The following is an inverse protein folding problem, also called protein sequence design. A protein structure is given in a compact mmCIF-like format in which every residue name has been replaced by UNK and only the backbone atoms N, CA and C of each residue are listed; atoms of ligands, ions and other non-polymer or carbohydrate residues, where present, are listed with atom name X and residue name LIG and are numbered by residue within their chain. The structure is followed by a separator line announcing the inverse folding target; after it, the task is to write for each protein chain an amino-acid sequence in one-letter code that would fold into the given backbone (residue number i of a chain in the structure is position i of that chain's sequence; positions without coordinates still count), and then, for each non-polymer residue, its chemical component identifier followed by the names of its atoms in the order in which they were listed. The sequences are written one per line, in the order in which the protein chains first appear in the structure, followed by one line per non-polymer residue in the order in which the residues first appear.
data_IF_765626522019
#
_entry.id   IF_765626522019
#
_cell.length_a   1.000
_cell.length_b   1.000
_cell.length_c   1.000
_cell.angle_alpha   90.00
_cell.angle_beta   90.00
_cell.angle_gamma   90.00
#
_symmetry.space_group_name_H-M   'P 1'
#
loop_
_entity.id
_entity.type
_entity.pdbx_description
1 polymer ?
#
# COMPACT_ATOMS: atom_id res chain seq x y z
N UNK A 1 -22.76 36.15 11.61
CA UNK A 1 -23.04 35.15 10.19
C UNK A 1 -22.04 34.63 9.61
N UNK A 2 -21.67 33.88 9.20
CA UNK A 2 -22.21 32.59 9.67
C UNK A 2 -21.00 31.28 10.09
N UNK A 3 -20.97 30.34 11.04
CA UNK A 3 -20.03 29.39 11.20
C UNK A 3 -19.74 28.49 9.71
N UNK A 4 -18.79 29.14 9.17
CA UNK A 4 -18.56 27.83 7.93
C UNK A 4 -18.19 26.78 8.80
N UNK A 5 -18.74 25.81 8.74
CA UNK A 5 -19.23 24.32 8.66
C UNK A 5 -17.62 23.93 9.38
N UNK A 6 -17.88 22.87 10.52
CA UNK A 6 -17.45 21.43 10.68
C UNK A 6 -16.56 20.99 9.45
N UNK A 7 -15.60 21.20 8.81
CA UNK A 7 -15.52 20.64 7.61
C UNK A 7 -15.75 18.75 7.36
N UNK A 8 -16.55 18.69 7.47
CA UNK A 8 -17.30 17.47 7.07
C UNK A 8 -15.86 16.38 5.76
N UNK A 9 -15.25 15.90 6.65
CA UNK A 9 -14.19 15.31 5.51
C UNK A 9 -14.21 13.94 5.75
N UNK A 10 -14.58 13.86 4.36
CA UNK A 10 -14.91 12.85 3.85
C UNK A 10 -13.66 11.96 3.41
N UNK A 11 -14.08 10.49 3.99
CA UNK A 11 -12.75 9.32 4.53
C UNK A 11 -13.32 8.61 3.23
N UNK A 12 -12.28 7.30 2.54
CA UNK A 12 -12.33 6.64 1.96
C UNK A 12 -13.66 5.50 2.57
N UNK A 13 -14.65 5.28 1.80
CA UNK A 13 -15.01 3.84 2.32
C UNK A 13 -14.85 3.12 2.96
N UNK A 14 -14.95 2.20 4.16
CA UNK A 14 -14.48 1.46 4.84
C UNK A 14 -15.21 -0.06 4.60
N UNK A 15 -16.29 0.04 3.76
CA UNK A 15 -16.82 -1.04 2.89
C UNK A 15 -15.97 -1.13 1.69
N UNK A 16 -15.37 -0.29 0.88
CA UNK A 16 -14.72 -0.67 -0.52
C UNK A 16 -13.83 -1.35 0.07
N UNK A 17 -12.68 -1.34 1.40
CA UNK A 17 -11.53 -1.62 1.47
C UNK A 17 -11.58 -3.40 1.19
N UNK A 18 -12.18 -4.04 1.93
CA UNK A 18 -12.40 -5.56 1.54
C UNK A 18 -12.37 -5.76 0.13
N UNK A 19 -13.08 -4.86 -0.85
CA UNK A 19 -13.57 -4.99 -2.26
C UNK A 19 -12.36 -4.97 -2.81
N UNK A 20 -11.80 -3.68 -2.22
CA UNK A 20 -10.36 -3.61 -2.84
C UNK A 20 -9.06 -4.71 -2.78
N UNK A 21 -8.94 -4.63 -1.50
CA UNK A 21 -8.16 -6.04 -1.59
C UNK A 21 -8.05 -7.43 -1.50
N UNK A 22 -9.13 -7.48 -2.30
CA UNK A 22 -9.81 -8.67 -2.49
C UNK A 22 -9.18 -9.10 -3.86
N UNK A 23 -9.72 -7.97 -4.63
CA UNK A 23 -9.50 -7.22 -6.67
C UNK A 23 -8.09 -7.57 -6.61
N UNK A 24 -7.16 -6.84 -5.70
CA UNK A 24 -5.94 -7.26 -5.69
C UNK A 24 -5.05 -8.27 -5.57
N UNK A 25 -5.63 -8.62 -4.47
CA UNK A 25 -5.09 -10.26 -4.10
C UNK A 25 -5.48 -11.39 -5.48
N UNK A 26 -6.59 -11.19 -5.93
CA UNK A 26 -7.17 -12.09 -7.24
C UNK A 26 -5.88 -11.95 -8.40
N UNK A 27 -5.70 -10.65 -8.70
CA UNK A 27 -5.56 -9.93 -9.89
C UNK A 27 -3.71 -10.65 -9.38
N UNK A 28 -2.90 -10.30 -8.52
CA UNK A 28 -1.88 -11.17 -7.78
C UNK A 28 -1.16 -11.85 -7.98
N UNK A 29 -2.31 -13.20 -7.72
CA UNK A 29 -1.76 -14.72 -7.42
C UNK A 29 -0.84 -15.34 -8.08
N UNK A 30 -1.32 -14.91 -9.63
CA UNK A 30 -0.66 -15.97 -10.31
C UNK A 30 -0.05 -14.52 -11.56
N UNK A 31 0.45 -13.55 -10.61
CA UNK A 31 1.56 -12.79 -11.43
C UNK A 31 2.98 -13.20 -11.12
N UNK A 32 3.44 -13.28 -12.19
CA UNK A 32 5.03 -13.33 -12.68
C UNK A 32 6.05 -12.75 -13.02
N UNK A 33 6.93 -12.48 -12.24
CA UNK A 33 8.50 -12.36 -13.55
C UNK A 33 8.43 -12.86 -15.14
N UNK A 34 8.49 -12.01 -15.57
CA UNK A 34 9.05 -12.62 -17.31
C UNK A 34 10.53 -12.75 -17.54
N UNK A 35 11.27 -11.85 -16.37
CA UNK A 35 13.00 -12.15 -16.30
C UNK A 35 13.60 -11.94 -15.30
N UNK A 36 14.42 -12.58 -14.62
CA UNK A 36 15.38 -12.02 -13.79
C UNK A 36 15.40 -10.64 -13.31
N UNK A 37 15.43 -9.62 -14.38
CA UNK A 37 15.38 -8.39 -13.96
C UNK A 37 14.43 -7.65 -14.17
N UNK A 38 13.36 -8.07 -13.92
CA UNK A 38 11.73 -7.38 -13.59
C UNK A 38 12.00 -6.34 -12.97
N UNK A 39 11.55 -5.12 -13.29
CA UNK A 39 11.18 -4.14 -12.16
C UNK A 39 10.15 -4.04 -11.33
N UNK A 40 10.09 -3.18 -10.30
CA UNK A 40 9.07 -3.02 -9.37
C UNK A 40 7.89 -2.21 -10.38
N UNK A 41 8.36 -1.26 -10.91
CA UNK A 41 7.16 -0.76 -11.11
C UNK A 41 6.33 -1.67 -12.51
N UNK A 42 6.82 -2.69 -13.56
CA UNK A 42 7.10 -3.26 -14.22
C UNK A 42 5.82 -4.55 -13.87
N UNK A 43 6.27 -4.82 -13.11
CA UNK A 43 5.54 -5.89 -11.88
C UNK A 43 3.84 -5.26 -11.58
N UNK A 44 4.47 -3.89 -10.93
CA UNK A 44 2.84 -3.01 -10.32
C UNK A 44 2.32 -2.72 -12.00
N UNK A 45 2.64 -2.33 -13.05
CA UNK A 45 2.04 -2.26 -14.26
C UNK A 45 1.11 -3.69 -14.55
N UNK A 46 1.65 -4.41 -14.34
CA UNK A 46 1.11 -5.72 -14.42
C UNK A 46 -0.18 -5.88 -14.25
N UNK A 47 0.35 -5.48 -12.43
CA UNK A 47 -1.07 -5.87 -11.79
C UNK A 47 -1.92 -4.91 -12.04
N UNK A 48 -1.61 -3.76 -12.36
CA UNK A 48 -2.88 -2.15 -12.72
C UNK A 48 -3.28 -3.17 -14.10
N UNK A 49 -3.09 -3.75 -14.62
CA UNK A 49 -3.33 -4.08 -16.11
C UNK A 49 -4.26 -5.02 -16.02
N UNK A 50 -4.17 -6.05 -14.81
CA UNK A 50 -5.46 -7.24 -14.27
C UNK A 50 -6.49 -6.46 -13.68
N UNK A 51 -5.64 -5.47 -12.52
CA UNK A 51 -7.01 -5.04 -12.00
C UNK A 51 -8.17 -4.10 -12.98
N UNK A 52 -8.02 -3.62 -13.84
CA UNK A 52 -9.20 -2.70 -14.19
C UNK A 52 -10.03 -3.74 -15.00
N UNK A 53 -9.49 -4.80 -15.14
CA UNK A 53 -10.66 -5.82 -15.83
C UNK A 53 -11.47 -6.83 -14.75
N UNK A 54 -11.12 -6.23 -13.66
CA UNK A 54 -11.77 -7.34 -12.87
C UNK A 54 -12.92 -5.93 -11.63
N UNK A 55 -14.09 -6.58 -11.96
CA UNK A 55 -15.53 -5.83 -11.12
C UNK A 55 -14.67 -5.51 -9.60
N UNK A 56 -14.90 -4.59 -9.30
CA UNK A 56 -15.91 -3.44 -9.69
C UNK A 56 -14.66 -2.05 -10.28
N UNK A 57 -13.59 -2.47 -10.80
CA UNK A 57 -12.05 -1.25 -11.12
C UNK A 57 -13.32 -1.32 -12.56
N UNK A 58 -14.00 -2.41 -13.36
CA UNK A 58 -13.96 -2.05 -14.91
C UNK A 58 -15.41 -1.50 -14.86
N UNK A 59 -16.43 -2.05 -14.56
CA UNK A 59 -17.43 -1.22 -14.55
C UNK A 59 -18.48 -0.73 -13.48
N UNK A 60 -17.48 -0.79 -12.12
CA UNK A 60 -18.05 -0.61 -10.82
C UNK A 60 -17.99 1.31 -10.20
N UNK A 61 -18.09 1.32 -9.00
CA UNK A 61 -17.77 2.74 -8.67
C UNK A 61 -16.34 3.15 -8.51
N UNK A 62 -15.53 2.33 -8.54
CA UNK A 62 -13.87 2.14 -8.11
C UNK A 62 -13.13 2.75 -9.35
N UNK A 63 -12.79 3.51 -9.69
CA UNK A 63 -11.03 3.36 -10.27
C UNK A 63 -9.81 3.57 -9.83
N UNK A 64 -8.78 2.84 -10.35
CA UNK A 64 -7.58 2.62 -9.98
C UNK A 64 -6.32 3.34 -11.04
N UNK A 65 -5.65 4.27 -10.65
CA UNK A 65 -4.43 4.88 -10.94
C UNK A 65 -3.36 4.30 -10.83
N UNK A 66 -2.49 4.49 -12.06
CA UNK A 66 -0.79 4.19 -11.85
C UNK A 66 -0.13 5.07 -11.30
N UNK A 67 0.70 5.23 -10.61
CA UNK A 67 1.72 6.26 -10.36
C UNK A 67 0.91 7.92 -10.21
N UNK A 68 0.49 7.96 -9.28
CA UNK A 68 -0.49 9.43 -9.48
C UNK A 68 0.64 10.20 -8.31
N UNK A 69 0.93 11.39 -8.68
CA UNK A 69 1.73 12.40 -8.35
C UNK A 69 1.21 13.10 -6.89
N UNK A 70 1.79 13.54 -5.73
CA UNK A 70 1.06 13.78 -4.74
C UNK A 70 1.91 15.64 -4.97
N UNK A 71 0.62 16.25 -5.19
CA UNK A 71 0.75 17.61 -5.21
C UNK A 71 0.98 18.40 -4.00
N UNK A 72 2.38 19.32 -3.52
CA UNK A 72 2.62 20.14 -2.86
C UNK A 72 1.45 20.47 -2.27
N UNK A 73 1.52 21.12 -0.69
CA UNK A 73 0.51 22.21 -0.53
C UNK A 73 0.82 23.84 -1.01
N UNK A 74 2.03 23.69 -1.73
CA UNK A 74 2.60 24.89 -2.12
C UNK A 74 2.40 24.90 -3.65
N UNK A 75 1.55 25.84 -4.48
CA UNK A 75 1.56 26.02 -5.84
C UNK A 75 2.67 25.75 -6.94
N UNK A 76 3.60 26.58 -6.36
CA UNK A 76 4.94 27.09 -7.04
C UNK A 76 5.75 25.99 -6.83
N UNK A 77 5.73 24.96 -6.35
CA UNK A 77 6.61 23.94 -6.37
C UNK A 77 6.84 22.99 -7.73
N UNK A 78 7.87 23.27 -8.00
CA UNK A 78 8.03 23.06 -9.37
C UNK A 78 8.02 21.34 -9.48
N UNK A 79 8.40 20.23 -8.15
CA UNK A 79 8.22 18.68 -8.35
C UNK A 79 7.04 18.30 -7.51
N UNK A 80 6.29 16.97 -7.89
CA UNK A 80 6.10 16.25 -6.33
C UNK A 80 6.17 16.15 -5.79
N UNK A 81 5.56 16.02 -4.42
CA UNK A 81 5.79 16.03 -2.90
C UNK A 81 6.12 14.29 -2.76
N UNK A 82 5.55 13.16 -3.70
CA UNK A 82 6.03 12.13 -4.02
C UNK A 82 5.16 11.31 -5.34
N UNK A 83 5.24 10.29 -5.74
CA UNK A 83 4.31 9.29 -6.43
C UNK A 83 3.99 7.84 -5.67
N UNK A 84 2.90 8.00 -5.72
CA UNK A 84 2.03 6.60 -5.35
C UNK A 84 1.80 5.64 -6.61
N UNK A 85 2.30 4.26 -5.81
CA UNK A 85 2.25 3.19 -6.85
C UNK A 85 1.08 2.83 -7.28
N UNK A 86 0.18 3.01 -6.68
CA UNK A 86 -1.18 2.82 -7.30
C UNK A 86 -2.10 3.26 -6.23
N UNK A 87 -2.97 3.89 -7.01
CA UNK A 87 -4.14 4.93 -6.16
C UNK A 87 -5.71 4.54 -6.56
N UNK A 88 -6.43 3.82 -5.42
CA UNK A 88 -8.10 3.63 -5.80
C UNK A 88 -8.91 5.20 -5.22
N UNK A 89 -9.65 4.94 -6.06
CA UNK A 89 -10.60 6.21 -6.08
C UNK A 89 -12.22 5.38 -6.32
N UNK A 90 -13.12 6.25 -5.29
CA UNK A 90 -14.43 5.78 -5.28
C UNK A 90 -15.74 7.23 -5.93
N UNK A 91 -15.05 7.80 -7.01
CA UNK A 91 -15.94 9.03 -7.21
C UNK A 91 -16.35 10.26 -6.03
N UNK A 92 -15.56 9.87 -4.80
CA UNK A 92 -15.93 11.16 -4.15
C UNK A 92 -14.84 12.34 -4.08
N UNK A 93 -14.05 12.38 -4.79
CA UNK A 93 -13.31 13.64 -5.00
C UNK A 93 -11.82 13.12 -5.07
N UNK A 94 -10.44 13.76 -5.69
CA UNK A 94 -9.29 13.26 -5.53
C UNK A 94 -8.95 13.01 -3.75
N UNK A 95 -9.21 13.65 -3.14
CA UNK A 95 -8.75 13.30 -1.52
C UNK A 95 -9.42 12.28 -0.64
N UNK A 96 -10.32 11.78 -1.65
CA UNK A 96 -10.97 10.42 -1.14
C UNK A 96 -10.54 9.02 -1.56
N UNK A 97 -9.38 8.75 -1.26
CA UNK A 97 -8.50 7.77 -1.78
C UNK A 97 -8.08 6.82 -0.87
N UNK A 98 -8.11 5.60 -1.51
CA UNK A 98 -6.84 4.37 -1.06
C UNK A 98 -5.70 4.35 -1.72
N UNK A 99 -4.22 4.33 -1.08
CA UNK A 99 -3.04 4.46 -1.34
C UNK A 99 -2.60 2.96 -1.26
N UNK A 100 -1.55 2.83 -2.66
CA UNK A 100 -0.93 1.77 -2.70
C UNK A 100 0.41 1.89 -2.98
N UNK A 101 1.85 1.08 -1.88
CA UNK A 101 3.28 1.16 -2.39
C UNK A 101 3.43 0.03 -2.42
N UNK A 102 4.28 -0.15 -3.45
CA UNK A 102 5.06 -1.48 -3.97
C UNK A 102 6.51 -1.70 -3.59
N UNK A 103 6.72 -2.57 -2.99
CA UNK A 103 8.40 -2.74 -2.99
C UNK A 103 8.63 -4.24 -2.81
N UNK A 104 10.24 -4.60 -3.94
CA UNK A 104 10.47 -5.44 -4.13
C UNK A 104 11.22 -5.93 -2.93
N UNK A 105 11.06 -7.56 -2.50
CA UNK A 105 11.80 -8.51 -1.45
C UNK A 105 12.30 -9.51 -1.94
N UNK A 106 13.34 -10.14 -1.43
CA UNK A 106 14.41 -11.17 -1.41
C UNK A 106 14.51 -11.29 -2.85
N UNK A 107 15.31 -10.38 -3.49
CA UNK A 107 16.33 -10.05 -4.60
C UNK A 107 17.70 -10.47 -4.71
N UNK A 108 17.38 -11.20 -5.64
CA UNK A 108 19.44 -11.22 -6.09
C UNK A 108 19.51 -10.33 -6.95
N UNK A 109 20.57 -9.75 -6.93
CA UNK A 109 21.06 -8.10 -8.05
C UNK A 109 21.92 -9.47 -8.94
N UNK A 110 21.97 -8.69 -9.81
CA UNK A 110 22.59 -9.16 -11.51
C UNK A 110 23.90 -9.70 -10.88
N UNK A 111 25.04 -9.03 -9.89
CA UNK A 111 26.27 -9.40 -9.30
C UNK A 111 25.81 -10.85 -8.27
N UNK A 112 24.57 -11.23 -8.53
CA UNK A 112 24.02 -13.01 -7.41
C UNK A 112 23.92 -12.72 -5.92
N UNK A 113 24.44 -11.25 -5.26
CA UNK A 113 24.36 -10.41 -4.04
C UNK A 113 22.59 -10.69 -3.74
N UNK A 114 22.17 -11.49 -2.69
CA UNK A 114 21.25 -11.31 -2.19
C UNK A 114 20.74 -10.10 -0.87
N UNK A 115 19.60 -9.46 -1.72
CA UNK A 115 19.29 -8.26 -1.04
C UNK A 115 17.73 -8.47 -0.22
N UNK A 116 17.74 -8.41 1.04
CA UNK A 116 15.91 -8.33 1.42
C UNK A 116 15.02 -7.77 1.03
N UNK A 117 15.19 -6.47 1.31
CA UNK A 117 14.36 -5.21 1.23
C UNK A 117 13.22 -4.75 2.09
N UNK A 118 13.66 -5.61 2.99
CA UNK A 118 12.94 -5.50 4.31
C UNK A 118 13.49 -3.58 4.83
N UNK A 119 13.98 -3.04 4.30
CA UNK A 119 14.34 -2.04 4.47
C UNK A 119 13.39 -0.61 4.18
N UNK A 120 13.90 -0.80 3.27
CA UNK A 120 12.94 -0.05 1.79
C UNK A 120 12.03 -0.66 1.94
N UNK A 121 11.54 -1.57 2.34
CA UNK A 121 9.81 -2.09 2.22
C UNK A 121 8.92 -0.82 3.70
N UNK A 122 9.43 -1.11 5.12
CA UNK A 122 9.75 -0.76 5.95
C UNK A 122 10.00 1.07 5.99
N UNK A 123 11.15 1.56 5.54
CA UNK A 123 11.46 2.80 6.25
C UNK A 123 11.17 3.64 5.15
N UNK A 124 11.22 3.17 3.50
CA UNK A 124 10.72 3.93 2.46
C UNK A 124 9.44 3.88 2.09
N UNK A 125 8.65 2.15 2.01
CA UNK A 125 7.00 2.25 2.23
C UNK A 125 6.36 2.64 3.13
N UNK A 126 6.56 1.95 4.51
CA UNK A 126 5.27 2.04 5.14
C UNK A 126 5.45 3.74 6.30
N UNK A 127 6.72 3.83 6.10
CA UNK A 127 7.18 5.33 6.69
C UNK A 127 6.45 6.54 6.12
N UNK A 128 6.18 6.42 4.83
CA UNK A 128 5.44 7.73 4.15
C UNK A 128 4.01 8.10 4.23
N UNK A 129 3.26 6.34 5.09
CA UNK A 129 1.64 6.26 5.54
C UNK A 129 2.43 7.16 6.98
N UNK A 130 3.13 6.91 7.38
CA UNK A 130 3.66 7.16 8.68
C UNK A 130 3.96 8.80 9.31
N UNK A 131 4.33 9.06 8.39
CA UNK A 131 5.07 10.68 8.52
C UNK A 131 3.92 11.22 8.01
N UNK A 132 2.53 10.89 7.01
CA UNK A 132 1.72 11.56 6.39
C UNK A 132 2.36 12.14 5.04
N UNK A 133 3.33 11.82 4.31
CA UNK A 133 3.57 12.14 2.84
C UNK A 133 2.18 12.31 1.84
N UNK A 134 1.48 10.90 2.14
CA UNK A 134 0.29 10.90 1.47
C UNK A 134 -0.90 11.22 2.06
N UNK A 135 -2.42 11.84 1.65
CA UNK A 135 -3.22 12.59 2.08
C UNK A 135 -3.36 12.14 3.39
N UNK A 136 -3.96 13.60 3.85
CA UNK A 136 -4.10 13.58 5.60
C UNK A 136 -5.34 13.12 5.73
N UNK A 137 -6.15 12.17 4.79
CA UNK A 137 -7.39 12.42 4.93
C UNK A 137 -7.53 10.49 4.84
N UNK A 138 -6.40 9.64 4.76
CA UNK A 138 -6.65 8.31 4.47
C UNK A 138 -6.63 7.43 5.96
N UNK A 139 -7.44 6.66 6.04
CA UNK A 139 -7.49 5.92 7.46
C UNK A 139 -6.85 4.46 7.35
N UNK A 140 -6.58 4.29 6.31
CA UNK A 140 -6.34 3.30 5.67
C UNK A 140 -5.08 3.03 4.55
N UNK A 141 -4.14 2.05 4.28
CA UNK A 141 -3.65 2.06 2.82
C UNK A 141 -2.95 0.95 2.85
N UNK A 142 -2.30 -0.09 1.41
CA UNK A 142 -1.70 -1.20 1.63
C UNK A 142 -0.51 -0.93 1.42
N UNK A 143 0.56 -1.84 1.35
CA UNK A 143 1.99 -2.66 0.92
C UNK A 143 1.67 -3.88 0.36
N UNK A 144 2.32 -3.76 -1.04
CA UNK A 144 2.63 -4.72 -1.48
C UNK A 144 3.86 -5.14 -1.40
N UNK A 145 4.22 -6.43 -1.23
CA UNK A 145 5.42 -6.94 -0.95
C UNK A 145 5.41 -7.94 -2.72
N UNK A 146 6.53 -7.26 -3.59
CA UNK A 146 7.03 -8.79 -4.26
C UNK A 146 8.08 -9.64 -4.36
N UNK A 147 7.62 -10.24 -4.14
CA UNK A 147 9.11 -11.59 -3.52
C UNK A 147 9.75 -12.59 -4.45
N UNK A 148 10.82 -12.44 -4.77
CA UNK A 148 11.21 -12.75 -6.01
C UNK A 148 11.70 -13.43 -6.05
N UNK A 149 12.04 -14.12 -4.92
CA UNK A 149 12.16 -15.95 -4.79
C UNK A 149 11.17 -17.20 -4.15
N UNK A 150 9.98 -16.12 -4.34
CA UNK A 150 8.95 -17.00 -4.14
C UNK A 150 8.63 -17.19 -2.79
N UNK A 151 9.72 -17.05 -2.02
CA UNK A 151 9.63 -17.22 -0.19
C UNK A 151 9.24 -16.24 0.62
N UNK A 152 7.30 -16.17 0.24
CA UNK A 152 6.64 -15.22 1.18
C UNK A 152 6.41 -15.53 2.77
N UNK A 153 6.35 -16.80 2.84
CA UNK A 153 6.63 -16.64 4.35
C UNK A 153 7.87 -15.99 4.97
N UNK A 154 9.03 -15.90 4.76
CA UNK A 154 10.56 -15.92 4.51
C UNK A 154 10.44 -14.19 4.85
N UNK A 155 9.67 -13.61 3.23
CA UNK A 155 8.96 -12.12 3.70
C UNK A 155 8.71 -11.82 4.37
N UNK A 156 7.49 -12.27 4.56
CA UNK A 156 6.68 -11.70 6.12
C UNK A 156 7.20 -11.90 7.24
N UNK A 157 7.67 -12.97 7.41
CA UNK A 157 8.57 -13.32 9.20
C UNK A 157 9.76 -12.22 8.98
N UNK A 158 10.58 -11.77 7.84
CA UNK A 158 11.59 -10.62 7.86
C UNK A 158 10.90 -9.40 8.16
N UNK A 159 9.87 -8.63 7.19
CA UNK A 159 9.13 -7.26 7.46
C UNK A 159 8.55 -7.47 9.12
N UNK A 160 8.18 -8.69 9.35
CA UNK A 160 7.60 -8.85 10.84
C UNK A 160 8.92 -8.12 11.85
N UNK A 161 9.73 -8.82 11.80
CA UNK A 161 10.67 -8.31 12.59
C UNK A 161 11.33 -7.25 12.44
N UNK A 162 11.19 -6.65 11.63
CA UNK A 162 11.90 -5.47 10.76
C UNK A 162 10.79 -4.33 11.42
N UNK A 163 9.79 -4.67 11.08
CA UNK A 163 8.34 -3.78 11.65
C UNK A 163 8.47 -3.71 12.72
N UNK A 164 8.37 -4.92 14.08
CA UNK A 164 8.96 -4.77 15.72
C UNK A 164 10.32 -4.02 15.80
N UNK A 165 11.33 -4.16 15.45
CA UNK A 165 12.50 -3.34 15.59
C UNK A 165 12.59 -1.93 15.41
N UNK A 166 10.82 -1.11 14.73
CA UNK A 166 10.65 0.09 14.28
C UNK A 166 9.33 0.40 14.99
N UNK A 167 9.17 -0.49 15.58
CA UNK A 167 7.63 -0.12 16.48
C UNK A 167 7.54 0.94 16.80
N UNK A 168 8.58 1.86 17.43
CA UNK A 168 8.47 3.12 17.84
C UNK A 168 8.15 4.04 17.19
N UNK A 169 9.33 4.12 16.20
CA UNK A 169 9.25 5.27 15.19
C UNK A 169 8.15 5.08 14.10
N UNK A 170 7.33 3.70 13.46
CA UNK A 170 6.15 3.48 13.44
C UNK A 170 4.99 4.16 13.99
N UNK A 171 5.00 4.47 14.87
CA UNK A 171 3.70 4.53 16.40
C UNK A 171 3.08 3.61 15.87
N UNK A 172 3.38 2.17 16.27
CA UNK A 172 3.06 1.03 16.25
C UNK A 172 1.72 0.38 17.56
N UNK A 173 0.89 0.40 16.95
CA UNK A 173 -0.20 -0.13 18.20
C UNK A 173 -0.56 -1.17 18.75
N UNK A 174 -0.71 -1.81 19.68
CA UNK A 174 -0.52 -3.36 20.43
C UNK A 174 -1.56 -3.92 18.90
N UNK A 175 -0.89 -5.36 18.57
CA UNK A 175 0.04 -5.90 19.04
C UNK A 175 1.58 -5.42 18.68
N UNK A 176 1.81 -4.53 18.12
CA UNK A 176 2.97 -4.23 17.73
C UNK A 176 3.67 -5.18 16.46
N UNK A 177 2.95 -6.20 15.39
CA UNK A 177 3.30 -6.76 14.46
C UNK A 177 2.42 -7.06 13.68
N UNK A 178 3.10 -7.82 12.57
CA UNK A 178 2.16 -8.11 11.44
C UNK A 178 0.91 -8.87 11.76
N UNK A 179 -0.52 -9.10 12.07
CA UNK A 179 -1.79 -9.67 12.33
C UNK A 179 -2.12 -10.50 11.11
N UNK A 180 -2.73 -10.96 11.23
CA UNK A 180 -3.60 -11.42 10.26
C UNK A 180 -5.25 -10.46 9.80
N UNK A 181 -5.27 -9.77 8.70
CA UNK A 181 -6.28 -8.74 8.80
C UNK A 181 -7.80 -9.55 8.96
N UNK A 182 -8.00 -8.59 10.05
CA UNK A 182 -9.96 -8.60 10.59
C UNK A 182 -10.97 -8.80 9.83
N UNK A 183 -10.54 -7.69 8.47
CA UNK A 183 -11.45 -7.90 7.20
C UNK A 183 -11.71 -8.86 6.42
N UNK A 184 -10.50 -10.11 6.24
CA UNK A 184 -10.16 -10.85 5.53
C UNK A 184 -9.53 -12.25 6.39
N UNK A 185 -9.75 -12.26 7.02
CA UNK A 185 -9.23 -13.06 8.11
C UNK A 185 -8.73 -14.54 7.10
N UNK A 186 -9.51 -15.28 6.01
CA UNK A 186 -9.15 -15.91 5.47
C UNK A 186 -8.01 -16.22 4.41
N UNK A 187 -7.98 -14.82 3.62
CA UNK A 187 -7.19 -14.56 3.04
C UNK A 187 -5.63 -14.16 3.24
N UNK A 188 -4.38 -14.14 2.82
CA UNK A 188 -2.95 -14.16 2.95
C UNK A 188 -2.77 -12.89 2.96
N UNK A 189 -3.58 -11.93 3.56
CA UNK A 189 -3.57 -10.33 3.95
C UNK A 189 -3.50 -9.66 5.35
N UNK A 190 -2.24 -9.60 5.78
CA UNK A 190 -2.18 -9.12 7.09
C UNK A 190 -1.99 -7.66 7.42
N UNK A 191 -2.37 -6.80 8.10
CA UNK A 191 -2.54 -5.52 8.68
C UNK A 191 -1.87 -5.19 9.92
N UNK A 192 -0.81 -3.88 10.24
CA UNK A 192 -0.64 -3.38 11.23
C UNK A 192 -1.19 -2.09 11.31
N UNK A 193 -1.53 -1.94 12.45
CA UNK A 193 -2.28 -0.39 13.05
C UNK A 193 -1.15 0.67 13.87
N UNK A 194 -1.65 1.98 13.32
CA UNK A 194 -0.63 2.96 13.61
C UNK A 194 -1.84 3.95 14.69
N UNK A 195 -0.94 4.38 15.59
CA UNK A 195 -1.16 5.61 16.23
C UNK A 195 -0.79 6.72 15.55
N UNK A 196 -1.29 7.34 14.99
CA UNK A 196 -1.62 8.90 14.46
C UNK A 196 -1.99 9.53 14.67
N UNK A 197 -1.16 11.29 15.41
CA UNK A 197 -1.74 12.08 16.39
C UNK A 197 -3.47 12.39 16.96
N UNK A 198 -3.78 12.26 15.25
CA UNK A 198 -5.42 12.48 15.36
C UNK A 198 -6.25 11.68 14.99
N UNK A 199 -5.91 10.29 14.39
CA UNK A 199 -6.60 8.97 13.61
C UNK A 199 -5.67 7.77 14.48
N UNK A 200 -6.76 6.64 14.27
CA UNK A 200 -6.28 5.55 14.06
C UNK A 200 -5.41 4.87 12.86
N UNK A 201 -4.74 4.90 12.16
CA UNK A 201 -4.18 4.08 10.67
C UNK A 201 -3.86 2.87 10.78
N UNK A 202 -4.61 1.92 9.77
CA UNK A 202 -4.33 0.54 9.59
C UNK A 202 -3.70 0.65 7.90
N UNK A 203 -2.40 -0.23 7.68
CA UNK A 203 -1.76 -0.49 6.42
C UNK A 203 -1.74 -2.50 6.47
N UNK A 204 -2.54 -2.37 5.35
CA UNK A 204 -2.60 -3.76 4.68
C UNK A 204 -1.97 -4.53 3.67
N UNK A 205 -1.17 -5.45 4.34
CA UNK A 205 0.12 -6.33 3.65
C UNK A 205 -0.46 -7.35 2.97
N UNK A 206 0.34 -7.14 1.67
CA UNK A 206 -0.13 -8.25 0.38
C UNK A 206 1.45 -8.78 0.09
N UNK A 207 1.69 -10.00 0.50
CA UNK A 207 2.56 -10.84 -0.10
C UNK A 207 2.51 -11.17 -1.27
N UNK A 208 3.27 -11.04 -2.68
CA UNK A 208 3.12 -11.88 -4.05
C UNK A 208 4.16 -12.65 -4.18
N UNK A 209 4.32 -14.10 -4.19
CA UNK A 209 5.27 -14.86 -5.09
C UNK A 209 5.48 -14.12 -6.66
N UNK A 210 6.33 -14.05 -7.09
CA UNK A 210 6.56 -13.03 -8.36
C UNK A 210 8.07 -13.94 -9.14
#
# INVERSE_FOLDING_TARGET
MGSEARAFRQLFPQWHIPVVLTSIFQAGETLRKKTANDREDWITRRLYARIIQIYPFRDGPLGIHLKQEIVYSDPDADTPAGEIDLLVSCGLGYKVCFALEAKRLRVRSSSGRFVSGNDEYVKNGIMRFVTGQYAPFMEASAMLGYVYDGETDKARSGIDRYIKSKATELKLKSPKRLMRSSILPDMLVDETRHDLKKRSFTIYHIFFAV
#
